data_IF_045940118851
#
_entry.id   IF_045940118851
#
_cell.length_a   1.000
_cell.length_b   1.000
_cell.length_c   1.000
_cell.angle_alpha   90.00
_cell.angle_beta   90.00
_cell.angle_gamma   90.00
#
_symmetry.space_group_name_H-M   'P 1'
#
loop_
_entity.id
_entity.type
_entity.pdbx_description
1 polymer ?
#
# COMPACT_ATOMS: atom_id res chain seq x y z
N UNK A 1 -11.46 20.75 -12.41
CA UNK A 1 -10.23 20.08 -11.91
C UNK A 1 -11.01 19.44 -10.70
N UNK A 2 -10.33 18.06 -10.87
CA UNK A 2 -10.74 17.25 -9.66
C UNK A 2 -10.49 17.73 -7.90
N UNK A 3 -11.06 17.25 -7.29
CA UNK A 3 -10.57 17.94 -5.84
C UNK A 3 -10.10 16.64 -4.85
N UNK A 4 -8.98 16.69 -4.62
CA UNK A 4 -8.65 15.28 -3.53
C UNK A 4 -9.36 15.74 -2.13
N UNK A 5 -9.95 15.10 -1.41
CA UNK A 5 -11.15 14.87 -0.50
C UNK A 5 -10.02 14.18 0.88
N UNK A 6 -9.16 13.57 0.81
CA UNK A 6 -7.74 12.86 1.62
C UNK A 6 -7.09 12.54 0.90
N UNK A 7 -6.07 12.61 1.50
CA UNK A 7 -4.52 11.69 1.17
C UNK A 7 -4.45 11.30 2.68
N UNK A 8 -4.06 9.87 2.78
CA UNK A 8 -4.09 9.07 4.29
C UNK A 8 -3.37 8.10 3.83
N UNK A 9 -2.27 7.31 5.13
CA UNK A 9 -1.63 6.64 5.32
C UNK A 9 -2.45 5.40 5.60
N UNK A 10 -2.73 4.18 5.03
CA UNK A 10 -3.37 2.58 5.65
C UNK A 10 -2.49 1.76 6.00
N UNK A 11 -2.15 1.64 7.39
CA UNK A 11 -1.31 0.37 8.14
C UNK A 11 -2.40 -0.71 8.37
N UNK A 12 -1.24 -1.93 8.01
CA UNK A 12 -1.93 -3.02 9.19
C UNK A 12 -2.59 -2.89 10.24
N UNK A 13 -3.48 -3.67 11.17
CA UNK A 13 -4.79 -3.42 11.92
C UNK A 13 -3.24 -3.97 13.63
N UNK A 14 -3.49 -3.02 14.41
CA UNK A 14 -2.31 -3.43 16.12
C UNK A 14 -2.90 -4.92 15.95
N UNK A 15 -1.82 -5.36 16.46
CA UNK A 15 -1.75 -6.88 16.53
C UNK A 15 -0.70 -7.79 15.35
N UNK A 16 -0.47 -7.42 14.27
CA UNK A 16 0.56 -7.36 13.53
C UNK A 16 1.82 -7.65 14.19
N UNK A 17 2.87 -8.38 13.16
CA UNK A 17 3.85 -8.30 13.32
C UNK A 17 4.89 -7.16 13.57
N UNK A 18 5.56 -6.91 14.48
CA UNK A 18 6.38 -6.10 14.86
C UNK A 18 7.81 -5.69 13.30
N UNK A 19 8.03 -6.93 13.52
CA UNK A 19 8.64 -6.59 11.88
C UNK A 19 9.30 -7.34 11.41
N UNK A 20 8.83 -7.51 9.61
CA UNK A 20 9.12 -8.09 8.79
C UNK A 20 10.39 -8.09 7.84
N UNK A 21 10.99 -8.94 7.86
CA UNK A 21 11.79 -8.64 6.80
C UNK A 21 12.10 -10.31 5.87
N UNK A 22 11.93 -9.68 4.07
CA UNK A 22 11.77 -10.62 2.91
C UNK A 22 12.92 -10.36 2.30
N UNK A 23 14.04 -11.20 2.18
CA UNK A 23 15.13 -11.36 1.10
C UNK A 23 14.68 -11.85 -0.09
N UNK A 24 15.15 -10.73 -1.11
CA UNK A 24 14.78 -10.74 -2.38
C UNK A 24 15.20 -11.65 -2.79
N UNK A 25 14.26 -12.78 -3.48
CA UNK A 25 14.89 -13.65 -4.45
C UNK A 25 15.89 -13.73 -6.03
N UNK A 26 16.54 -14.05 -6.59
CA UNK A 26 16.63 -14.12 -8.30
C UNK A 26 15.90 -13.45 -9.07
N UNK A 27 14.11 -14.30 -9.02
CA UNK A 27 12.99 -13.81 -9.39
C UNK A 27 12.31 -12.93 -9.00
N UNK A 28 13.27 -11.61 -8.00
CA UNK A 28 12.34 -10.37 -7.51
C UNK A 28 13.68 -9.11 -7.90
N UNK A 29 14.55 -9.62 -8.45
CA UNK A 29 15.81 -8.75 -8.42
C UNK A 29 15.87 -8.34 -9.69
N UNK A 30 15.55 -8.94 -10.89
CA UNK A 30 15.30 -8.25 -12.35
C UNK A 30 13.46 -7.26 -12.41
N UNK A 31 13.59 -7.41 -11.08
CA UNK A 31 12.11 -6.06 -10.96
C UNK A 31 12.36 -4.79 -10.61
N UNK A 32 13.51 -5.04 -9.93
CA UNK A 32 14.67 -3.94 -9.63
C UNK A 32 14.71 -2.66 -10.34
N UNK A 33 15.11 -2.98 -11.58
CA UNK A 33 15.31 -2.15 -12.89
C UNK A 33 13.80 -1.53 -13.21
N UNK A 34 12.94 -2.37 -13.52
CA UNK A 34 11.53 -2.56 -13.87
C UNK A 34 10.61 -1.32 -13.47
N UNK A 35 10.00 -0.34 -14.35
CA UNK A 35 9.00 0.59 -14.19
C UNK A 35 7.59 -0.08 -13.56
N UNK A 36 7.74 1.07 -12.33
CA UNK A 36 5.87 0.58 -11.34
C UNK A 36 5.01 0.20 -12.33
N UNK A 37 4.54 -0.57 -12.07
CA UNK A 37 3.21 -1.38 -12.63
C UNK A 37 2.35 -0.39 -12.11
N UNK A 38 0.94 -0.15 -13.18
CA UNK A 38 -0.51 0.81 -12.50
C UNK A 38 -1.50 -0.24 -13.41
N UNK A 39 -2.32 0.03 -12.82
CA UNK A 39 -3.42 -0.73 -12.93
C UNK A 39 -5.18 0.19 -12.41
N UNK A 40 -5.78 -0.37 -13.25
CA UNK A 40 -7.20 0.92 -12.98
C UNK A 40 -8.10 -0.28 -13.18
N UNK A 41 -9.33 -0.05 -12.23
CA UNK A 41 -10.74 -0.92 -12.49
C UNK A 41 -11.55 0.48 -12.66
N UNK A 42 -12.52 0.71 -12.80
CA UNK A 42 -13.73 0.92 -13.20
C UNK A 42 -15.24 0.57 -12.98
N UNK A 43 -15.45 1.00 -11.83
CA UNK A 43 -16.68 0.71 -10.96
C UNK A 43 -18.06 1.59 -11.60
N UNK A 44 -19.45 1.12 -12.25
CA UNK A 44 -20.34 2.08 -12.42
C UNK A 44 -21.12 1.59 -11.13
N UNK A 45 -21.70 2.71 -10.36
CA UNK A 45 -22.18 3.13 -9.12
C UNK A 45 -22.49 4.55 -9.44
N UNK A 46 -23.79 4.43 -9.52
CA UNK A 46 -25.02 5.61 -9.16
C UNK A 46 -24.69 6.64 -7.59
N UNK A 47 -23.71 6.93 -7.32
CA UNK A 47 -23.38 7.17 -5.97
C UNK A 47 -23.10 8.60 -5.54
N UNK A 48 -23.83 9.31 -4.67
CA UNK A 48 -23.38 10.83 -4.71
C UNK A 48 -22.02 11.04 -3.91
N UNK A 49 -21.26 12.24 -4.23
CA UNK A 49 -20.08 12.35 -3.39
C UNK A 49 -20.41 12.31 -1.77
N UNK A 50 -21.41 12.86 -1.11
CA UNK A 50 -21.45 12.73 0.10
C UNK A 50 -21.69 11.31 0.30
N UNK A 51 -22.63 10.16 -0.40
CA UNK A 51 -22.49 8.75 -0.03
C UNK A 51 -20.83 8.69 -0.27
N UNK A 52 -19.95 8.80 -1.17
CA UNK A 52 -19.06 8.23 -1.43
C UNK A 52 -18.19 8.59 -0.13
N UNK A 53 -17.89 9.54 0.64
CA UNK A 53 -17.19 10.30 1.32
C UNK A 53 -17.74 8.86 3.13
N UNK A 54 -18.92 9.11 2.97
CA UNK A 54 -19.40 8.32 3.76
C UNK A 54 -19.72 7.00 4.05
N UNK A 55 -19.60 6.56 3.10
CA UNK A 55 -19.90 5.13 3.00
C UNK A 55 -18.65 4.55 2.01
N UNK A 56 -17.86 4.95 1.15
CA UNK A 56 -17.08 4.38 0.52
C UNK A 56 -15.99 4.47 1.48
N UNK A 57 -15.09 5.58 1.67
CA UNK A 57 -13.89 5.56 2.21
C UNK A 57 -13.97 4.98 3.25
N UNK A 58 -14.34 5.12 3.96
CA UNK A 58 -14.18 4.27 5.77
C UNK A 58 -14.22 2.62 5.60
N UNK A 59 -15.21 2.26 4.66
CA UNK A 59 -15.00 0.64 4.40
C UNK A 59 -13.67 0.09 3.65
N UNK A 60 -13.40 0.98 2.68
CA UNK A 60 -12.04 0.88 1.86
C UNK A 60 -10.82 0.70 2.56
N UNK A 61 -10.81 1.90 3.84
CA UNK A 61 -9.55 2.20 4.34
C UNK A 61 -9.30 0.97 5.06
N UNK A 62 -10.55 0.50 6.14
CA UNK A 62 -10.74 -0.70 6.65
C UNK A 62 -10.50 -2.15 6.30
N UNK A 63 -10.87 -1.97 5.16
CA UNK A 63 -10.61 -3.29 4.40
C UNK A 63 -9.42 -3.72 3.61
N UNK A 64 -8.81 -2.18 3.37
CA UNK A 64 -7.30 -2.34 3.29
C UNK A 64 -6.61 -2.87 4.11
N UNK A 65 -6.66 -2.00 5.31
CA UNK A 65 -5.83 -2.25 6.52
C UNK A 65 -5.56 -3.65 6.96
N UNK A 66 -7.40 -4.56 6.81
CA UNK A 66 -7.28 -5.73 7.00
C UNK A 66 -6.84 -6.68 6.60
N UNK A 67 -6.51 -6.36 5.18
CA UNK A 67 -5.92 -7.36 3.61
C UNK A 67 -4.34 -7.33 4.31
N UNK A 68 -4.09 -6.07 4.69
CA UNK A 68 -2.33 -5.69 4.71
C UNK A 68 -1.83 -6.31 5.98
N UNK A 69 -2.76 -7.04 6.80
CA UNK A 69 -2.56 -8.15 7.71
C UNK A 69 -1.58 -9.78 7.01
N UNK A 70 -2.55 -9.39 5.55
CA UNK A 70 -2.24 -10.98 5.44
C UNK A 70 -1.33 -11.18 4.62
N UNK A 71 -1.11 -9.84 3.79
CA UNK A 71 -0.22 -9.25 2.65
C UNK A 71 0.70 -8.22 3.23
N UNK A 72 1.69 -8.28 4.16
CA UNK A 72 2.32 -7.03 4.76
C UNK A 72 3.25 -7.14 3.82
N UNK A 73 3.85 -7.33 2.64
CA UNK A 73 5.03 -7.35 2.16
C UNK A 73 4.29 -6.13 1.00
N UNK A 74 3.43 -5.64 1.01
CA UNK A 74 2.72 -4.58 0.12
C UNK A 74 2.77 -3.22 0.96
N UNK A 75 2.90 -3.32 2.45
CA UNK A 75 2.90 -2.17 3.18
C UNK A 75 4.43 -1.87 3.35
N UNK A 76 5.56 -3.05 2.57
CA UNK A 76 7.17 -3.00 3.03
C UNK A 76 7.41 -1.66 2.12
N UNK A 77 8.60 -1.67 2.80
CA UNK A 77 10.14 -0.74 1.86
C UNK A 77 11.06 -1.44 1.41
N UNK A 78 11.35 -1.47 -0.12
CA UNK A 78 12.78 -2.16 -0.32
C UNK A 78 13.88 -1.64 -0.01
N UNK A 79 14.47 -2.25 1.16
CA UNK A 79 15.80 -1.74 1.42
C UNK A 79 16.86 -1.76 0.74
N UNK A 80 17.67 -0.89 0.63
CA UNK A 80 18.99 -1.62 -0.06
C UNK A 80 20.00 -0.89 0.62
N UNK A 81 20.90 -2.14 0.73
CA UNK A 81 22.23 -2.23 2.26
C UNK A 81 23.33 -1.24 1.20
N UNK A 82 23.75 -0.15 2.00
CA UNK A 82 24.32 1.20 1.57
C UNK A 82 26.04 0.43 1.45
N UNK A 83 26.22 -0.85 1.92
CA UNK A 83 27.75 -1.25 1.70
C UNK A 83 27.52 -2.78 0.41
N UNK A 84 28.50 -2.91 -0.69
CA UNK A 84 28.27 -3.71 -1.96
C UNK A 84 28.10 -5.16 -1.52
N UNK A 85 27.96 -5.56 -0.05
CA UNK A 85 27.96 -7.05 0.67
C UNK A 85 26.59 -7.23 0.84
N UNK A 86 25.28 -6.38 0.95
CA UNK A 86 24.37 -6.59 1.01
C UNK A 86 23.33 -6.60 0.23
N UNK A 87 22.45 -8.12 0.18
CA UNK A 87 21.21 -8.04 -0.79
C UNK A 87 20.42 -7.42 -0.83
N UNK A 88 19.28 -6.48 -1.38
CA UNK A 88 17.92 -6.20 -1.23
C UNK A 88 17.11 -6.99 -0.33
N UNK A 89 15.89 -6.27 0.69
CA UNK A 89 15.42 -7.34 1.40
C UNK A 89 14.26 -6.27 1.35
N UNK A 90 13.17 -6.90 1.68
CA UNK A 90 11.61 -6.24 1.46
C UNK A 90 11.86 -5.92 2.88
N UNK A 91 11.63 -4.71 3.81
CA UNK A 91 11.13 -4.76 4.99
C UNK A 91 10.63 -3.73 5.33
N UNK A 92 9.54 -4.60 6.36
CA UNK A 92 8.06 -4.26 7.10
C UNK A 92 8.76 -3.58 8.75
N UNK A 93 8.32 -2.11 8.90
CA UNK A 93 8.85 -1.93 10.74
C UNK A 93 7.54 -1.33 10.89
N UNK A 94 7.21 -1.97 11.96
CA UNK A 94 5.87 -1.06 12.79
C UNK A 94 5.53 0.50 12.59
N UNK A 95 4.51 0.96 12.16
CA UNK A 95 4.37 2.18 11.26
C UNK A 95 4.44 2.00 9.69
N UNK A 96 5.05 1.31 9.01
CA UNK A 96 5.04 1.25 7.66
C UNK A 96 3.32 1.37 7.14
N UNK A 97 3.05 2.10 6.26
CA UNK A 97 1.45 2.26 5.47
C UNK A 97 1.43 2.44 4.12
N UNK A 98 0.47 1.86 3.46
CA UNK A 98 0.07 2.23 2.05
C UNK A 98 -0.29 3.63 1.99
N UNK A 99 0.39 4.09 0.80
CA UNK A 99 -0.43 6.19 0.95
C UNK A 99 -1.66 5.93 0.05
N UNK A 100 -2.72 6.21 0.17
CA UNK A 100 -4.25 6.03 -0.82
C UNK A 100 -4.88 7.82 -0.45
N UNK A 101 -5.06 8.14 -1.60
CA UNK A 101 -5.97 9.47 -2.07
C UNK A 101 -7.24 9.02 -2.52
N UNK A 102 -7.98 9.94 -2.16
CA UNK A 102 -9.63 9.96 -2.32
C UNK A 102 -9.23 11.28 -3.14
N UNK A 103 -10.52 11.29 -4.18
CA UNK A 103 -10.54 12.40 -5.35
C UNK A 103 -11.96 12.11 -5.81
N UNK A 104 -12.45 13.27 -6.38
CA UNK A 104 -14.20 13.06 -6.91
C UNK A 104 -13.32 14.66 -7.90
N UNK A 105 -14.35 14.16 -9.23
CA UNK A 105 -14.45 14.85 -10.60
C UNK A 105 -15.75 15.72 -10.06
#
# INVERSE_FOLDING_TARGET
MASVIEQCQVAPPPGGAVEVTLPLTYFDLVWLGFHRIRRILFYKLPISKPDFVQNIIPPLKNSLSLTLKHYMPLAENVARPLDTSGYPELRYVTGDSVSVIFDVY
#
